data_IF_191569752195
#
_entry.id   IF_191569752195
#
_cell.length_a   1.000
_cell.length_b   1.000
_cell.length_c   1.000
_cell.angle_alpha   90.00
_cell.angle_beta   90.00
_cell.angle_gamma   90.00
#
_symmetry.space_group_name_H-M   'P 1'
#
loop_
_entity.id
_entity.type
_entity.pdbx_description
1 polymer ?
#
# COMPACT_ATOMS: atom_id res chain seq x y z
N UNK A 1 -1.55 -29.94 -33.90
CA UNK A 1 -0.28 -31.29 -33.33
C UNK A 1 -0.79 -31.00 -31.99
N UNK A 2 -0.94 -32.49 -31.62
CA UNK A 2 -1.11 -32.33 -29.89
C UNK A 2 -0.33 -33.15 -29.53
N UNK A 3 -0.15 -32.04 -28.31
CA UNK A 3 1.12 -32.31 -27.13
C UNK A 3 0.97 -33.56 -27.17
N UNK A 4 2.25 -34.61 -27.35
CA UNK A 4 2.39 -35.99 -26.69
C UNK A 4 1.21 -35.78 -25.32
N UNK A 5 0.50 -36.44 -25.05
CA UNK A 5 0.20 -37.06 -23.92
C UNK A 5 1.42 -37.43 -22.91
N UNK A 6 1.93 -37.34 -21.59
CA UNK A 6 2.73 -37.91 -21.61
C UNK A 6 2.29 -39.41 -20.81
N UNK A 7 3.04 -40.02 -21.29
CA UNK A 7 3.24 -41.51 -20.58
C UNK A 7 4.07 -41.72 -19.79
N UNK A 8 4.28 -40.85 -18.55
CA UNK A 8 5.10 -41.08 -17.91
C UNK A 8 5.18 -39.92 -16.67
N UNK A 9 5.82 -39.98 -15.95
CA UNK A 9 4.96 -39.28 -14.30
C UNK A 9 5.69 -38.08 -13.86
N UNK A 10 5.40 -36.91 -15.20
CA UNK A 10 5.36 -35.58 -14.54
C UNK A 10 4.85 -34.93 -16.06
N UNK A 11 3.86 -34.24 -15.83
CA UNK A 11 3.38 -33.13 -16.45
C UNK A 11 4.09 -32.33 -16.88
N UNK A 12 4.16 -31.71 -18.69
CA UNK A 12 4.74 -30.49 -18.95
C UNK A 12 4.79 -29.28 -18.17
N UNK A 13 5.58 -28.95 -17.10
CA UNK A 13 5.41 -27.67 -16.49
C UNK A 13 6.65 -26.72 -15.92
N UNK A 14 6.28 -25.74 -16.46
CA UNK A 14 7.75 -24.78 -15.34
C UNK A 14 7.70 -25.56 -13.83
N UNK A 15 9.07 -25.61 -13.24
CA UNK A 15 8.96 -25.43 -12.06
C UNK A 15 10.08 -24.61 -11.76
N UNK A 16 9.67 -23.95 -10.56
CA UNK A 16 10.44 -22.87 -9.72
C UNK A 16 11.57 -23.70 -8.92
N UNK A 17 13.10 -23.95 -9.42
CA UNK A 17 14.13 -24.73 -8.26
C UNK A 17 14.44 -23.62 -7.58
N UNK A 18 14.66 -22.24 -7.92
CA UNK A 18 15.34 -21.69 -6.58
C UNK A 18 14.16 -20.27 -6.71
N UNK A 19 14.26 -19.10 -5.60
CA UNK A 19 13.60 -18.24 -5.75
C UNK A 19 15.15 -17.28 -4.65
N UNK A 20 15.46 -16.16 -4.98
CA UNK A 20 16.02 -15.16 -4.55
C UNK A 20 15.79 -13.95 -4.54
N UNK A 21 16.05 -12.81 -4.06
CA UNK A 21 15.50 -11.78 -3.84
C UNK A 21 17.14 -11.07 -3.70
N UNK A 22 17.54 -9.73 -4.58
CA UNK A 22 18.47 -8.83 -4.26
C UNK A 22 17.78 -7.62 -4.07
N UNK A 23 18.36 -6.79 -2.84
CA UNK A 23 17.50 -6.12 -2.52
C UNK A 23 18.56 -4.30 -2.63
N UNK A 24 19.32 -4.82 -3.92
CA UNK A 24 20.07 -4.09 -4.53
C UNK A 24 21.24 -3.86 -5.55
N UNK A 25 22.27 -3.41 -6.00
CA UNK A 25 23.00 -3.71 -7.19
C UNK A 25 23.49 -4.71 -6.82
N UNK A 26 23.86 -5.80 -8.06
CA UNK A 26 24.06 -7.35 -8.21
C UNK A 26 24.68 -7.47 -9.36
N UNK A 27 25.13 -8.95 -9.49
CA UNK A 27 25.47 -9.10 -10.52
C UNK A 27 24.41 -9.32 -12.25
N UNK A 28 23.48 -9.26 -11.83
CA UNK A 28 22.64 -8.99 -13.26
C UNK A 28 22.10 -7.66 -13.34
N UNK A 29 21.89 -6.71 -12.18
CA UNK A 29 21.23 -5.40 -12.45
C UNK A 29 21.97 -4.57 -11.45
N UNK A 30 21.85 -3.38 -11.58
CA UNK A 30 22.15 -2.29 -10.88
C UNK A 30 20.75 -1.87 -9.61
N UNK A 31 19.38 -2.40 -9.98
CA UNK A 31 18.22 -2.29 -9.74
C UNK A 31 17.98 -3.56 -8.50
N UNK A 32 17.20 -3.63 -7.58
CA UNK A 32 17.11 -4.33 -6.87
C UNK A 32 16.11 -5.08 -7.66
N UNK A 33 16.63 -6.88 -7.63
CA UNK A 33 15.88 -8.08 -8.37
C UNK A 33 15.49 -9.33 -7.80
N UNK A 34 14.45 -9.74 -8.34
CA UNK A 34 13.58 -11.32 -7.68
C UNK A 34 14.59 -11.84 -8.76
N UNK A 35 14.90 -12.95 -8.59
CA UNK A 35 15.99 -14.17 -9.10
C UNK A 35 14.98 -15.31 -9.23
N UNK A 36 14.38 -15.79 -10.09
CA UNK A 36 14.20 -17.42 -10.19
C UNK A 36 14.99 -17.90 -11.29
N UNK A 37 15.12 -19.39 -10.55
CA UNK A 37 15.81 -20.19 -11.50
C UNK A 37 14.75 -21.49 -11.62
N UNK A 38 14.59 -21.17 -13.22
CA UNK A 38 12.99 -22.20 -13.18
C UNK A 38 13.63 -23.14 -14.29
N UNK A 39 12.99 -24.31 -14.37
CA UNK A 39 13.37 -26.01 -15.29
C UNK A 39 11.85 -25.76 -16.35
N UNK A 40 12.10 -25.68 -17.60
CA UNK A 40 11.27 -26.08 -18.58
C UNK A 40 10.59 -26.51 -18.25
N UNK A 41 11.95 -27.92 -18.34
CA UNK A 41 11.44 -29.80 -18.91
C UNK A 41 11.34 -29.82 -20.52
N UNK A 42 10.84 -30.72 -20.74
CA UNK A 42 10.18 -30.77 -22.01
C UNK A 42 10.09 -29.79 -22.72
N UNK A 43 9.26 -28.99 -21.97
CA UNK A 43 8.81 -27.39 -22.94
C UNK A 43 10.15 -26.89 -23.42
N UNK A 44 11.32 -26.90 -23.16
CA UNK A 44 12.40 -26.21 -23.59
C UNK A 44 12.35 -26.56 -25.10
N UNK A 45 11.36 -27.92 -25.67
CA UNK A 45 11.51 -27.71 -27.47
C UNK A 45 10.35 -27.44 -27.71
N UNK A 46 9.73 -26.74 -26.82
CA UNK A 46 8.52 -25.88 -27.53
C UNK A 46 8.01 -24.75 -27.24
N UNK A 47 8.74 -23.61 -28.65
CA UNK A 47 8.67 -22.06 -28.42
C UNK A 47 7.46 -22.10 -28.28
N UNK A 48 7.03 -20.82 -28.33
CA UNK A 48 6.00 -20.05 -28.22
C UNK A 48 4.92 -19.76 -29.48
N UNK A 49 5.64 -20.03 -30.83
CA UNK A 49 5.03 -20.53 -32.02
C UNK A 49 5.06 -21.89 -32.15
N UNK A 50 5.03 -22.52 -31.40
CA UNK A 50 4.85 -24.06 -31.89
C UNK A 50 3.75 -24.47 -30.49
N UNK A 51 2.98 -23.30 -30.52
CA UNK A 51 2.07 -23.63 -28.54
C UNK A 51 1.11 -23.34 -29.83
N UNK A 52 0.14 -23.71 -30.13
CA UNK A 52 -1.21 -22.79 -30.84
C UNK A 52 -2.43 -22.20 -30.07
N UNK A 53 -2.44 -20.98 -30.52
CA UNK A 53 -3.40 -19.87 -29.60
C UNK A 53 -2.80 -19.30 -28.15
N UNK A 54 -1.71 -19.89 -27.91
CA UNK A 54 -0.74 -19.22 -26.97
C UNK A 54 -0.73 -18.26 -26.56
N UNK A 55 -0.37 -17.06 -27.74
CA UNK A 55 0.18 -16.14 -27.55
C UNK A 55 -1.31 -15.25 -27.50
N UNK A 56 -2.49 -15.76 -28.46
CA UNK A 56 -3.35 -14.95 -28.01
C UNK A 56 -4.11 -14.90 -26.84
N UNK A 57 -3.85 -16.12 -26.19
CA UNK A 57 -4.84 -16.37 -24.99
C UNK A 57 -4.36 -15.50 -23.86
N UNK A 58 -2.99 -15.58 -23.51
CA UNK A 58 -2.06 -14.88 -22.66
C UNK A 58 -2.57 -13.39 -23.03
N UNK A 59 -2.49 -12.83 -24.13
CA UNK A 59 -3.13 -11.11 -24.58
C UNK A 59 -4.30 -10.86 -23.91
N UNK A 60 -5.33 -11.98 -24.48
CA UNK A 60 -6.50 -11.78 -23.59
C UNK A 60 -6.57 -11.91 -22.43
N UNK A 61 -5.82 -12.36 -21.33
CA UNK A 61 -5.82 -12.43 -20.21
C UNK A 61 -5.19 -11.44 -19.13
N UNK A 62 -3.57 -11.04 -19.94
CA UNK A 62 -2.85 -9.44 -19.64
C UNK A 62 -2.73 -8.49 -20.89
N UNK A 63 -3.82 -7.87 -21.41
CA UNK A 63 -3.57 -6.83 -22.51
C UNK A 63 -2.85 -6.31 -22.18
N UNK A 64 -2.01 -5.34 -21.35
CA UNK A 64 -0.78 -5.10 -20.75
C UNK A 64 0.57 -5.30 -21.41
N UNK A 65 0.72 -6.68 -21.95
CA UNK A 65 1.44 -7.05 -22.67
C UNK A 65 1.92 -6.75 -23.99
N UNK A 66 0.60 -5.78 -24.44
CA UNK A 66 0.92 -5.31 -25.84
C UNK A 66 1.52 -4.15 -25.87
N UNK A 67 1.83 -3.22 -24.22
CA UNK A 67 2.77 -2.48 -24.58
C UNK A 67 4.39 -2.45 -23.83
N UNK A 68 4.83 -3.83 -23.87
CA UNK A 68 6.01 -4.54 -24.02
C UNK A 68 6.84 -4.45 -25.20
N UNK A 69 7.91 -3.46 -25.03
CA UNK A 69 8.57 -3.52 -25.95
C UNK A 69 9.86 -4.68 -26.29
N UNK A 70 10.21 -5.15 -24.98
CA UNK A 70 11.44 -6.07 -25.51
C UNK A 70 12.58 -5.92 -25.77
N UNK A 71 13.22 -6.90 -26.29
CA UNK A 71 15.02 -6.35 -26.77
C UNK A 71 14.84 -5.32 -28.51
N UNK A 72 13.21 -5.39 -29.09
CA UNK A 72 13.06 -4.57 -30.06
C UNK A 72 13.08 -2.94 -30.19
N UNK A 73 13.03 -2.60 -28.67
CA UNK A 73 12.37 -1.47 -28.08
C UNK A 73 11.38 -0.75 -28.72
N UNK A 74 10.37 -1.21 -29.45
CA UNK A 74 9.17 -0.43 -30.03
C UNK A 74 7.92 -1.39 -29.28
N UNK A 75 7.34 -0.39 -28.87
CA UNK A 75 5.91 -1.28 -28.68
C UNK A 75 5.30 -2.75 -29.26
N UNK A 76 4.73 -3.38 -28.59
CA UNK A 76 4.48 -4.54 -29.40
C UNK A 76 5.65 -5.94 -29.36
N UNK A 77 6.59 -5.04 -29.47
CA UNK A 77 7.88 -5.98 -29.33
C UNK A 77 8.00 -7.04 -28.82
N UNK A 78 7.57 -7.71 -27.53
CA UNK A 78 7.37 -8.73 -27.20
C UNK A 78 6.28 -9.56 -27.67
N UNK A 79 4.97 -9.44 -28.28
CA UNK A 79 3.65 -9.81 -29.05
C UNK A 79 4.62 -10.79 -30.09
N UNK A 80 5.02 -9.86 -30.83
CA UNK A 80 6.52 -10.11 -32.17
C UNK A 80 7.34 -11.35 -31.76
N UNK A 81 7.90 -11.03 -30.56
CA UNK A 81 9.36 -11.73 -30.12
C UNK A 81 8.37 -13.56 -30.01
N UNK A 82 7.26 -13.62 -29.33
CA UNK A 82 6.29 -14.48 -28.74
C UNK A 82 5.92 -15.06 -30.40
N UNK A 83 5.36 -14.53 -30.95
CA UNK A 83 4.73 -15.06 -32.77
C UNK A 83 5.57 -15.51 -33.52
N UNK A 84 7.32 -15.09 -33.35
CA UNK A 84 8.45 -15.68 -33.60
C UNK A 84 8.75 -16.67 -33.13
N UNK A 85 8.18 -16.85 -32.09
CA UNK A 85 9.02 -18.58 -31.01
C UNK A 85 9.79 -17.42 -30.16
N UNK A 86 10.24 -17.43 -28.83
CA UNK A 86 10.97 -17.16 -27.77
C UNK A 86 10.22 -18.68 -26.56
N UNK A 87 11.50 -18.86 -25.57
CA UNK A 87 10.93 -19.82 -24.17
C UNK A 87 10.20 -19.40 -22.96
N UNK A 88 9.27 -20.04 -22.51
CA UNK A 88 8.86 -19.88 -21.63
C UNK A 88 9.09 -18.87 -20.65
N UNK A 89 10.57 -19.32 -20.08
CA UNK A 89 10.87 -18.78 -19.19
C UNK A 89 10.83 -17.12 -19.74
N UNK A 90 11.24 -16.64 -21.06
CA UNK A 90 11.09 -15.36 -21.18
C UNK A 90 9.63 -15.04 -21.34
N UNK A 91 8.28 -15.45 -21.49
CA UNK A 91 7.41 -15.54 -21.28
C UNK A 91 7.33 -14.90 -19.51
N UNK A 92 7.91 -16.28 -18.86
CA UNK A 92 7.29 -15.63 -17.34
C UNK A 92 7.93 -14.66 -17.17
N UNK A 93 8.85 -14.17 -17.63
CA UNK A 93 9.65 -12.73 -17.13
C UNK A 93 8.75 -11.59 -17.58
N UNK A 94 8.28 -11.45 -18.65
CA UNK A 94 6.99 -10.40 -18.69
C UNK A 94 5.94 -10.95 -18.22
N UNK A 95 5.57 -11.65 -18.08
CA UNK A 95 3.96 -11.72 -17.15
C UNK A 95 4.36 -11.53 -15.85
N UNK A 96 5.81 -11.44 -15.03
CA UNK A 96 6.20 -11.13 -13.72
C UNK A 96 6.00 -9.54 -13.93
N UNK A 97 6.98 -9.04 -15.04
CA UNK A 97 6.77 -7.76 -14.91
C UNK A 97 5.56 -7.01 -15.19
N UNK A 98 4.61 -7.50 -16.30
CA UNK A 98 3.14 -7.00 -16.33
C UNK A 98 2.26 -7.25 -15.40
N UNK A 99 2.50 -8.23 -13.91
CA UNK A 99 1.53 -8.44 -13.37
C UNK A 99 1.76 -7.55 -11.98
N UNK A 100 2.91 -6.65 -12.00
CA UNK A 100 3.55 -5.87 -11.27
C UNK A 100 3.21 -4.32 -11.66
N UNK A 101 3.06 -4.29 -12.77
CA UNK A 101 2.07 -2.74 -13.74
C UNK A 101 0.80 -2.88 -12.99
N UNK A 102 0.12 -4.35 -13.26
CA UNK A 102 -1.18 -4.05 -12.60
C UNK A 102 -1.38 -3.48 -11.33
N UNK A 103 -0.89 -3.96 -10.43
CA UNK A 103 -0.66 -3.75 -9.27
C UNK A 103 0.18 -2.10 -8.92
N UNK A 104 0.02 -1.77 -9.69
CA UNK A 104 0.77 0.00 -9.53
C UNK A 104 2.01 0.26 -9.71
N UNK A 105 3.02 -0.81 -10.03
CA UNK A 105 4.47 -0.71 -10.06
C UNK A 105 5.27 -1.13 -11.31
N UNK A 106 5.47 0.04 -11.94
CA UNK A 106 5.92 0.73 -13.31
C UNK A 106 7.61 0.05 -13.33
N UNK A 107 7.62 -1.45 -13.10
CA UNK A 107 8.75 -2.47 -13.55
C UNK A 107 8.89 -2.47 -14.63
N UNK A 108 10.05 -2.14 -16.14
CA UNK A 108 10.01 -2.60 -17.19
C UNK A 108 11.39 -3.41 -17.62
N UNK A 109 12.52 -3.94 -16.54
CA UNK A 109 13.80 -4.19 -16.39
C UNK A 109 13.22 -6.03 -16.42
N UNK A 110 13.63 -6.72 -16.89
CA UNK A 110 14.21 -8.09 -16.87
C UNK A 110 14.82 -8.56 -17.51
N UNK A 111 15.38 -9.58 -17.89
CA UNK A 111 16.55 -10.35 -18.37
C UNK A 111 15.93 -11.78 -18.17
N UNK A 112 16.02 -13.13 -19.20
CA UNK A 112 16.38 -14.25 -19.16
C UNK A 112 17.20 -15.00 -19.73
N UNK A 113 18.37 -15.90 -19.14
CA UNK A 113 19.32 -16.45 -19.44
C UNK A 113 19.42 -17.90 -19.28
N UNK A 114 19.55 -18.69 -19.98
CA UNK A 114 20.08 -20.10 -20.32
C UNK A 114 20.57 -20.33 -18.54
N UNK A 115 20.92 -21.20 -17.59
CA UNK A 115 21.83 -21.57 -17.11
C UNK A 115 23.03 -22.64 -17.87
N UNK A 116 23.99 -21.98 -17.29
CA UNK A 116 25.32 -22.42 -18.29
C UNK A 116 25.62 -24.18 -17.90
N UNK A 117 25.39 -24.71 -18.90
CA UNK A 117 25.72 -26.43 -18.67
C UNK A 117 24.21 -27.02 -18.29
N UNK A 118 23.14 -26.47 -17.79
CA UNK A 118 21.84 -27.12 -17.68
C UNK A 118 20.93 -26.76 -18.83
N UNK A 119 20.80 -27.52 -20.12
CA UNK A 119 19.95 -27.23 -20.87
C UNK A 119 18.58 -27.33 -20.17
N UNK A 120 17.46 -26.35 -20.53
CA UNK A 120 16.34 -26.40 -20.15
C UNK A 120 16.04 -25.27 -19.12
N UNK A 121 17.39 -24.85 -18.24
CA UNK A 121 16.93 -24.31 -16.89
C UNK A 121 17.43 -23.23 -17.41
N UNK A 122 16.43 -21.63 -16.49
CA UNK A 122 16.77 -20.75 -17.09
C UNK A 122 16.71 -19.72 -15.91
N UNK A 123 17.58 -18.72 -15.44
CA UNK A 123 17.61 -17.82 -14.99
C UNK A 123 16.85 -16.91 -15.47
N UNK A 124 15.69 -15.90 -14.88
CA UNK A 124 14.51 -15.16 -15.06
C UNK A 124 14.63 -14.02 -13.81
N UNK A 125 15.09 -12.93 -14.17
CA UNK A 125 15.40 -11.89 -13.62
C UNK A 125 14.84 -10.89 -13.72
N UNK A 126 13.54 -9.98 -12.61
CA UNK A 126 13.45 -8.97 -13.10
C UNK A 126 13.15 -8.04 -11.81
N UNK A 127 13.61 -6.59 -12.26
CA UNK A 127 13.16 -5.28 -11.22
C UNK A 127 11.81 -5.67 -9.98
N UNK A 128 11.91 -4.53 -9.40
CA UNK A 128 10.78 -5.26 -8.11
C UNK A 128 10.91 -3.89 -7.44
N UNK A 129 9.38 -3.27 -6.95
CA UNK A 129 9.43 -1.80 -6.04
C UNK A 129 9.04 -2.85 -4.47
N UNK A 130 8.42 -3.53 -4.67
CA UNK A 130 7.75 -4.48 -3.52
C UNK A 130 8.39 -6.14 -3.78
N UNK A 131 9.09 -6.39 -2.99
CA UNK A 131 9.73 -7.71 -2.80
C UNK A 131 8.88 -8.55 -2.30
N UNK A 132 7.59 -8.77 -1.54
CA UNK A 132 6.57 -9.64 -1.49
C UNK A 132 5.78 -9.43 -2.78
N UNK A 133 5.17 -8.62 -3.50
CA UNK A 133 4.61 -8.47 -4.91
C UNK A 133 5.25 -9.00 -6.14
N UNK A 134 7.05 -8.75 -6.08
CA UNK A 134 7.92 -9.48 -6.58
C UNK A 134 7.84 -10.75 -6.69
N UNK A 135 7.69 -11.33 -5.64
CA UNK A 135 8.16 -12.76 -5.41
C UNK A 135 6.60 -13.47 -6.12
N UNK A 136 5.13 -12.38 -5.44
CA UNK A 136 3.86 -13.14 -5.91
C UNK A 136 4.03 -13.33 -7.33
N UNK A 137 4.42 -11.93 -8.11
CA UNK A 137 3.99 -12.40 -9.48
C UNK A 137 4.97 -13.09 -10.46
N UNK A 138 6.21 -13.44 -9.68
CA UNK A 138 7.06 -14.56 -10.24
C UNK A 138 6.28 -15.92 -9.73
N UNK A 139 5.63 -16.05 -8.90
CA UNK A 139 5.07 -17.38 -8.69
C UNK A 139 3.83 -17.43 -9.54
N UNK A 140 3.20 -16.45 -9.58
CA UNK A 140 1.58 -16.30 -10.58
C UNK A 140 1.96 -16.36 -12.27
N UNK A 141 3.10 -15.34 -12.45
CA UNK A 141 3.61 -15.83 -13.76
C UNK A 141 3.82 -16.65 -14.50
N UNK A 142 4.69 -18.24 -13.66
CA UNK A 142 4.88 -19.51 -14.16
C UNK A 142 3.71 -20.21 -13.86
N UNK A 143 2.74 -20.39 -12.57
CA UNK A 143 1.85 -20.41 -12.86
C UNK A 143 0.40 -20.15 -14.00
N UNK A 144 0.42 -19.22 -14.46
CA UNK A 144 -0.38 -19.03 -15.45
C UNK A 144 0.40 -19.27 -16.64
N UNK A 145 1.59 -19.39 -17.07
CA UNK A 145 2.53 -19.84 -17.90
C UNK A 145 1.98 -21.36 -18.13
N UNK A 146 2.21 -22.54 -17.09
CA UNK A 146 1.67 -23.70 -17.19
C UNK A 146 0.32 -24.06 -17.41
N UNK A 147 -0.65 -23.32 -16.65
CA UNK A 147 -2.09 -23.01 -17.35
C UNK A 147 -2.62 -23.43 -18.74
N UNK A 148 -1.87 -22.09 -19.47
CA UNK A 148 -1.77 -21.83 -20.74
C UNK A 148 -1.51 -22.73 -21.53
N UNK A 149 -0.65 -23.54 -21.45
CA UNK A 149 0.36 -25.08 -21.81
C UNK A 149 -0.74 -26.25 -21.57
N UNK A 150 -1.32 -26.25 -20.26
CA UNK A 150 -1.61 -27.66 -19.93
C UNK A 150 -3.34 -27.56 -19.89
N UNK A 151 -3.80 -26.16 -19.80
CA UNK A 151 -5.73 -26.09 -19.53
C UNK A 151 -5.68 -26.85 -18.48
N UNK A 152 -5.65 -26.66 -17.21
CA UNK A 152 -5.83 -26.76 -15.87
C UNK A 152 -6.84 -26.82 -15.17
N UNK A 153 -7.84 -27.86 -14.71
CA UNK A 153 -9.01 -27.81 -14.85
C UNK A 153 -9.37 -26.62 -13.30
N UNK A 154 -8.09 -26.74 -11.98
CA UNK A 154 -9.03 -26.07 -11.34
C UNK A 154 -7.92 -24.23 -10.60
N UNK A 155 -7.26 -23.96 -11.95
CA UNK A 155 -6.63 -22.86 -12.18
C UNK A 155 -7.22 -21.63 -12.76
N UNK A 156 -7.99 -20.73 -11.90
CA UNK A 156 -8.80 -19.33 -12.39
C UNK A 156 -8.08 -18.13 -12.24
N UNK A 157 -7.37 -17.73 -13.28
CA UNK A 157 -6.63 -16.87 -13.39
C UNK A 157 -7.18 -15.42 -13.09
N UNK A 158 -8.29 -15.26 -13.02
CA UNK A 158 -8.62 -14.09 -12.51
C UNK A 158 -9.15 -14.21 -11.30
N UNK A 159 -9.13 -15.16 -10.26
CA UNK A 159 -9.74 -15.34 -8.91
C UNK A 159 -7.80 -14.91 -8.26
N UNK A 160 -6.79 -15.34 -9.13
CA UNK A 160 -5.72 -15.52 -9.10
C UNK A 160 -4.91 -14.47 -9.01
N UNK A 161 -5.38 -13.48 -9.69
CA UNK A 161 -5.08 -11.73 -9.91
C UNK A 161 -5.26 -11.03 -8.86
N UNK A 162 -6.90 -11.22 -8.48
CA UNK A 162 -7.40 -10.44 -7.65
C UNK A 162 -7.05 -11.03 -6.28
N UNK A 163 -6.33 -11.69 -5.57
CA UNK A 163 -5.86 -12.37 -4.49
C UNK A 163 -4.26 -11.61 -4.56
N UNK A 164 -3.49 -12.03 -5.73
CA UNK A 164 -2.46 -11.10 -6.09
C UNK A 164 -2.72 -9.33 -6.14
N UNK A 165 -3.46 -9.09 -6.35
CA UNK A 165 -3.65 -7.89 -6.32
C UNK A 165 -4.43 -7.01 -4.44
N UNK A 166 -4.75 -7.89 -4.16
CA UNK A 166 -5.28 -7.88 -2.71
C UNK A 166 -3.85 -7.80 -1.90
N UNK A 167 -3.49 -8.59 -2.17
CA UNK A 167 -2.04 -9.00 -1.88
C UNK A 167 -1.54 -7.38 -1.87
N UNK A 168 -1.06 -6.85 -2.89
CA UNK A 168 -0.14 -5.70 -3.65
C UNK A 168 -0.85 -4.95 -2.52
N UNK A 169 -1.57 -4.43 -2.66
CA UNK A 169 -2.40 -3.31 -1.31
C UNK A 169 -2.32 -3.61 -0.26
N UNK A 170 -2.32 -4.52 0.65
CA UNK A 170 -2.02 -4.82 1.82
C UNK A 170 -0.78 -4.74 2.00
N UNK A 171 0.66 -5.17 1.28
CA UNK A 171 2.17 -4.74 1.47
C UNK A 171 2.04 -3.57 1.11
N UNK A 172 1.37 -2.19 0.31
CA UNK A 172 1.78 -1.31 0.11
C UNK A 172 2.11 -0.11 1.20
N UNK A 173 3.00 0.82 0.70
CA UNK A 173 3.53 1.94 2.14
C UNK A 173 1.98 2.54 2.14
N UNK A 174 1.85 2.65 3.54
CA UNK A 174 0.79 4.10 3.74
C UNK A 174 1.30 5.41 3.23
N UNK A 175 0.40 6.46 2.79
CA UNK A 175 0.79 7.37 1.83
C UNK A 175 2.44 8.78 2.42
N UNK A 176 2.35 8.54 3.63
CA UNK A 176 3.35 8.89 4.20
C UNK A 176 5.00 8.45 3.85
N UNK A 177 5.01 7.25 4.35
CA UNK A 177 5.95 6.44 3.43
C UNK A 177 6.51 6.64 2.25
N UNK A 178 5.24 6.12 1.58
CA UNK A 178 5.59 5.78 -0.24
C UNK A 178 6.48 7.55 -0.18
N UNK A 179 5.63 8.90 -0.01
CA UNK A 179 6.05 9.76 -0.49
C UNK A 179 7.51 10.37 0.33
N UNK A 180 7.71 9.05 0.81
CA UNK A 180 9.35 9.69 1.30
C UNK A 180 10.36 8.44 0.55
N UNK A 181 9.55 7.36 0.61
CA UNK A 181 10.67 7.15 -0.68
C UNK A 181 10.66 6.92 -1.79
N UNK A 182 9.91 7.51 -2.49
CA UNK A 182 9.49 7.89 -3.60
C UNK A 182 10.67 9.20 -3.56
N UNK A 183 10.79 10.27 -3.10
CA UNK A 183 11.88 11.21 -2.98
C UNK A 183 13.08 10.71 -2.79
N UNK A 184 13.58 9.67 -1.86
CA UNK A 184 14.43 9.43 -1.44
C UNK A 184 15.01 8.34 -2.62
N UNK A 185 13.80 7.73 -3.46
CA UNK A 185 14.18 6.85 -4.85
C UNK A 185 15.17 7.97 -6.20
N UNK A 186 14.23 9.33 -6.42
CA UNK A 186 14.06 10.60 -6.89
C UNK A 186 15.26 10.97 -6.81
N UNK A 187 16.33 10.97 -5.48
CA UNK A 187 17.72 10.98 -5.65
C UNK A 187 18.83 9.59 -5.24
N UNK A 188 18.32 8.93 -5.84
CA UNK A 188 19.26 7.85 -5.69
C UNK A 188 19.83 7.33 -4.64
N UNK A 189 18.66 7.45 -3.63
CA UNK A 189 18.89 7.04 -2.17
C UNK A 189 18.15 5.77 -2.23
N UNK A 190 19.26 4.38 -1.84
CA UNK A 190 18.38 3.21 -1.81
C UNK A 190 17.34 2.79 -0.61
N UNK A 191 16.29 2.30 -0.56
CA UNK A 191 15.91 1.81 0.89
C UNK A 191 15.78 0.20 0.72
N UNK A 192 15.63 -0.29 2.03
CA UNK A 192 15.51 -1.33 1.98
C UNK A 192 13.98 -1.70 3.73
N UNK A 193 13.10 -2.09 3.15
CA UNK A 193 11.78 -2.50 3.71
C UNK A 193 12.20 -3.83 5.07
N UNK A 194 12.76 -3.05 6.18
CA UNK A 194 13.03 -4.34 7.43
C UNK A 194 12.14 -4.90 8.01
N UNK A 195 10.65 -4.55 8.13
CA UNK A 195 9.70 -5.69 8.33
C UNK A 195 8.29 -5.30 7.60
N UNK A 196 7.51 -5.62 7.43
CA UNK A 196 5.98 -5.92 7.19
C UNK A 196 5.41 -5.02 7.33
N UNK A 197 5.39 -3.76 8.06
CA UNK A 197 5.25 -2.59 8.01
C UNK A 197 5.76 -1.28 7.47
N UNK A 198 5.80 -0.08 8.26
CA UNK A 198 6.72 0.78 7.96
C UNK A 198 7.87 0.94 7.90
N UNK A 199 8.68 0.33 8.51
CA UNK A 199 9.98 0.07 9.07
C UNK A 199 11.11 -0.13 7.93
N UNK A 200 11.72 1.20 7.65
CA UNK A 200 12.77 1.23 6.61
C UNK A 200 13.62 1.69 6.63
N UNK A 201 14.85 1.32 5.79
CA UNK A 201 16.34 1.95 6.03
C UNK A 201 16.12 2.96 4.66
N UNK A 202 16.92 3.61 4.49
CA UNK A 202 17.48 4.46 4.06
C UNK A 202 18.80 4.78 3.82
N UNK A 203 19.60 4.76 2.52
CA UNK A 203 20.22 4.71 2.14
C UNK A 203 21.49 3.08 2.78
N UNK A 204 22.90 3.40 2.79
CA UNK A 204 23.79 2.47 3.22
C UNK A 204 24.76 2.59 4.05
N UNK A 205 26.04 2.00 4.77
CA UNK A 205 27.01 1.45 5.80
C UNK A 205 26.77 2.81 6.45
N UNK A 206 27.39 3.64 7.19
CA UNK A 206 27.47 4.75 7.71
C UNK A 206 26.60 5.71 8.01
N UNK A 207 26.03 5.96 6.20
CA UNK A 207 24.72 7.02 5.82
C UNK A 207 23.69 6.10 5.93
N UNK A 208 23.52 5.32 6.41
CA UNK A 208 22.00 4.94 6.81
C UNK A 208 20.82 5.34 7.73
N UNK A 209 19.97 5.93 7.29
CA UNK A 209 19.23 5.94 8.69
C UNK A 209 17.69 5.47 8.17
N UNK A 210 17.31 5.78 9.35
CA UNK A 210 15.84 4.25 9.47
C UNK A 210 14.49 5.24 9.66
N UNK A 211 13.58 4.90 9.19
CA UNK A 211 12.20 5.50 9.39
C UNK A 211 11.23 4.68 9.72
N UNK A 212 10.11 4.84 11.00
CA UNK A 212 9.00 4.25 11.02
C UNK A 212 7.92 5.40 10.51
N UNK A 213 6.98 5.14 9.70
CA UNK A 213 6.16 6.09 8.90
C UNK A 213 7.40 7.29 8.70
N UNK A 214 6.40 8.69 10.22
CA UNK A 214 7.18 10.37 9.35
C UNK A 214 8.35 10.17 10.70
N UNK A 215 8.34 8.80 11.73
CA UNK A 215 9.30 9.01 12.95
C UNK A 215 10.55 8.27 12.01
N UNK A 216 11.98 9.23 12.61
CA UNK A 216 13.52 9.20 12.34
C UNK A 216 13.89 8.56 13.15
N UNK A 217 15.37 7.71 12.81
CA UNK A 217 16.28 7.81 14.22
C UNK A 217 16.53 8.94 15.21
N UNK A 218 16.38 9.48 15.09
CA UNK A 218 16.34 11.05 15.66
C UNK A 218 15.46 11.67 16.37
N UNK A 219 14.37 10.85 16.11
CA UNK A 219 13.39 11.27 17.06
C UNK A 219 13.02 10.69 18.62
N UNK A 220 12.99 11.61 19.67
CA UNK A 220 13.43 10.81 21.27
C UNK A 220 11.72 9.70 21.39
N UNK A 221 12.29 8.62 22.18
CA UNK A 221 11.13 8.08 22.50
C UNK A 221 10.27 9.01 23.49
N UNK A 222 10.98 9.76 24.44
CA UNK A 222 10.30 10.62 25.41
C UNK A 222 9.43 11.36 24.21
N UNK A 223 9.85 12.18 23.37
CA UNK A 223 8.98 12.43 22.66
C UNK A 223 7.65 12.01 21.88
N UNK A 224 8.19 10.87 21.33
CA UNK A 224 6.68 9.81 21.48
C UNK A 224 5.88 10.10 22.44
N UNK A 225 6.20 9.49 23.42
CA UNK A 225 5.33 9.12 24.97
C UNK A 225 4.80 10.15 25.16
N UNK A 226 5.43 11.57 25.04
CA UNK A 226 4.71 12.99 25.25
C UNK A 226 3.45 12.93 24.08
N UNK A 227 3.91 12.94 23.35
CA UNK A 227 3.10 13.33 21.62
C UNK A 227 1.77 12.14 21.73
N UNK A 228 1.64 10.98 22.33
CA UNK A 228 0.64 9.86 22.07
C UNK A 228 -0.28 10.14 23.65
N UNK A 229 0.09 10.91 24.69
CA UNK A 229 -0.90 11.71 25.42
C UNK A 229 -1.04 13.01 25.78
N UNK A 230 -2.46 13.02 25.40
CA UNK A 230 -3.08 14.02 25.00
C UNK A 230 -3.07 15.04 26.31
N UNK A 231 -2.96 14.19 27.46
CA UNK A 231 -3.31 15.43 28.44
C UNK A 231 -2.33 16.02 28.99
N UNK A 232 -0.86 15.29 29.18
CA UNK A 232 0.23 15.09 29.43
C UNK A 232 0.83 16.40 28.20
N UNK A 233 0.66 15.98 27.03
CA UNK A 233 0.54 17.26 26.40
C UNK A 233 0.09 18.72 26.39
N UNK A 234 -1.38 18.73 26.32
CA UNK A 234 -1.66 19.35 26.69
C UNK A 234 -1.42 20.68 28.11
N UNK A 235 -0.91 19.65 29.33
CA UNK A 235 -0.28 20.38 30.64
C UNK A 235 1.12 20.67 30.06
N UNK A 236 1.74 19.85 29.55
CA UNK A 236 2.98 20.47 28.90
C UNK A 236 3.20 22.05 27.76
N UNK A 237 2.10 21.75 27.25
CA UNK A 237 1.97 23.15 26.37
C UNK A 237 1.58 24.48 26.90
N UNK A 238 0.35 24.23 27.93
CA UNK A 238 0.39 25.04 28.78
C UNK A 238 0.87 25.92 29.78
N UNK A 239 1.74 25.14 30.40
CA UNK A 239 2.95 25.33 30.98
C UNK A 239 4.04 25.92 30.31
N UNK A 240 4.43 26.12 29.35
CA UNK A 240 4.98 26.97 28.16
C UNK A 240 3.97 27.98 27.57
N UNK A 241 3.14 28.30 28.56
CA UNK A 241 2.36 29.94 28.07
C UNK A 241 1.86 29.35 26.30
N UNK A 242 1.49 28.44 26.20
CA UNK A 242 1.25 27.97 24.35
C UNK A 242 -0.66 27.96 24.87
N UNK A 243 -1.39 28.65 24.09
CA UNK A 243 -2.81 28.90 23.76
C UNK A 243 -3.03 27.20 23.91
N UNK A 244 -3.75 26.63 24.82
CA UNK A 244 -4.15 25.49 24.77
C UNK A 244 -5.57 25.23 25.28
N UNK A 245 -6.59 24.78 24.71
CA UNK A 245 -8.09 24.30 25.61
C UNK A 245 -8.06 23.62 27.08
N UNK A 246 -9.20 24.32 27.44
CA UNK A 246 -9.02 24.34 28.99
C UNK A 246 -9.51 22.35 28.80
N UNK A 247 -9.18 21.76 29.83
CA UNK A 247 -9.44 20.21 29.99
C UNK A 247 -9.16 20.15 30.99
N UNK A 248 -10.19 18.86 31.76
CA UNK A 248 -10.27 18.15 32.37
C UNK A 248 -10.47 16.52 32.38
N UNK A 249 -9.67 15.74 32.83
CA UNK A 249 -9.91 14.06 32.76
C UNK A 249 -10.56 13.33 33.36
N UNK A 250 -11.64 12.85 33.29
CA UNK A 250 -12.76 12.70 34.21
C UNK A 250 -13.22 10.89 33.77
N UNK A 251 -13.89 9.94 35.20
CA UNK A 251 -14.27 9.20 34.38
C UNK A 251 -15.40 8.31 34.84
N UNK A 252 -16.28 9.33 34.80
CA UNK A 252 -17.97 8.89 35.35
C UNK A 252 -18.74 10.52 34.40
N UNK A 253 -19.92 10.37 33.94
CA UNK A 253 -20.78 11.43 33.37
C UNK A 253 -21.05 12.52 34.54
N UNK A 254 -21.24 12.07 35.71
CA UNK A 254 -21.61 13.33 36.57
C UNK A 254 -19.95 14.38 37.01
N UNK A 255 -18.94 13.30 36.93
CA UNK A 255 -17.44 14.16 36.89
C UNK A 255 -17.34 14.91 35.39
N UNK A 256 -17.90 14.45 34.42
CA UNK A 256 -18.07 15.27 33.16
C UNK A 256 -19.01 16.45 33.16
N UNK A 257 -19.89 16.85 33.31
CA UNK A 257 -20.63 17.53 34.07
C UNK A 257 -20.42 18.30 34.68
N UNK A 258 -19.50 17.85 36.00
CA UNK A 258 -18.62 19.27 36.82
C UNK A 258 -17.61 19.14 35.82
N UNK A 259 -17.22 19.05 35.69
CA UNK A 259 -16.10 19.86 34.54
C UNK A 259 -16.63 20.53 33.49
N UNK A 260 -17.42 20.05 32.61
CA UNK A 260 -17.98 21.25 31.92
C UNK A 260 -18.49 22.31 32.33
N UNK A 261 -18.90 22.04 33.59
CA UNK A 261 -19.74 23.31 34.14
C UNK A 261 -18.11 24.62 34.84
N UNK A 262 -17.26 23.87 35.34
CA UNK A 262 -15.93 24.79 35.36
C UNK A 262 -15.05 24.66 34.28
N UNK A 263 -15.59 24.69 33.04
CA UNK A 263 -14.40 25.10 32.17
C UNK A 263 -15.88 26.30 31.30
N UNK A 264 -16.66 26.06 31.48
CA UNK A 264 -18.00 26.42 30.63
C UNK A 264 -18.47 26.25 29.18
N UNK A 265 -19.72 26.05 29.32
CA UNK A 265 -20.15 25.79 27.80
C UNK A 265 -20.01 26.70 26.62
N UNK A 266 -19.74 26.34 25.49
CA UNK A 266 -19.81 24.88 24.66
C UNK A 266 -18.63 23.45 25.25
N UNK A 267 -18.82 22.46 25.19
CA UNK A 267 -17.69 21.77 25.43
C UNK A 267 -17.82 20.55 25.03
N UNK A 268 -16.39 20.18 24.07
CA UNK A 268 -16.28 18.76 23.68
C UNK A 268 -15.87 17.38 24.34
N UNK A 269 -16.73 16.32 24.17
CA UNK A 269 -16.06 14.98 25.28
C UNK A 269 -15.22 14.41 24.34
N UNK A 270 -14.25 13.67 24.59
CA UNK A 270 -13.38 12.51 24.10
C UNK A 270 -12.67 11.25 24.64
N UNK A 271 -12.47 10.49 24.10
CA UNK A 271 -12.39 9.49 24.52
C UNK A 271 -10.22 9.88 24.84
N UNK A 272 -9.80 9.55 26.04
CA UNK A 272 -8.00 9.93 26.45
C UNK A 272 -7.46 9.11 24.80
N UNK A 273 -7.48 7.84 25.10
CA UNK A 273 -6.70 7.37 24.26
C UNK A 273 -7.20 7.05 22.86
N UNK A 274 -8.18 6.98 22.18
CA UNK A 274 -8.73 7.40 21.06
C UNK A 274 -8.27 8.08 19.95
N UNK A 275 -8.23 7.68 18.95
CA UNK A 275 -7.64 8.38 17.84
C UNK A 275 -8.84 8.37 17.03
N UNK A 276 -8.54 9.10 15.34
CA UNK A 276 -9.63 8.89 14.07
C UNK A 276 -10.71 9.69 14.21
N UNK A 277 -10.78 10.03 15.30
CA UNK A 277 -11.96 11.04 16.36
C UNK A 277 -13.38 10.22 16.38
N UNK A 278 -12.96 8.89 16.60
CA UNK A 278 -14.24 8.00 16.99
C UNK A 278 -14.39 8.29 18.84
N UNK A 279 -15.99 8.84 18.86
CA UNK A 279 -16.26 9.15 20.25
C UNK A 279 -15.66 10.41 20.64
N UNK A 280 -15.72 11.76 19.51
CA UNK A 280 -15.19 12.48 19.53
C UNK A 280 -17.16 13.42 19.39
N UNK A 281 -17.38 13.98 20.76
CA UNK A 281 -18.95 14.75 20.32
C UNK A 281 -18.88 16.02 20.89
N UNK A 282 -18.80 16.95 20.04
CA UNK A 282 -18.86 18.55 19.56
C UNK A 282 -20.04 19.36 20.27
N UNK A 283 -19.30 20.28 20.79
CA UNK A 283 -20.20 21.66 20.63
C UNK A 283 -21.78 21.23 21.64
N UNK A 284 -21.21 20.54 22.72
CA UNK A 284 -22.28 20.37 23.73
C UNK A 284 -22.78 21.24 24.54
N UNK A 285 -24.19 21.32 25.08
CA UNK A 285 -24.16 23.10 25.53
C UNK A 285 -25.30 23.14 26.62
N UNK A 286 -25.01 21.63 27.48
CA UNK A 286 -25.88 21.64 28.55
C UNK A 286 -25.61 20.13 29.63
N UNK A 287 -26.27 19.92 30.48
CA UNK A 287 -25.55 18.69 31.09
C UNK A 287 -26.29 17.45 30.64
N UNK A 288 -27.24 17.49 30.17
CA UNK A 288 -27.77 16.50 29.26
C UNK A 288 -26.57 15.84 28.49
N UNK A 289 -26.84 16.60 27.46
CA UNK A 289 -25.69 16.50 26.23
C UNK A 289 -24.42 16.00 26.63
N UNK A 290 -23.94 16.45 27.50
CA UNK A 290 -22.79 15.78 28.17
C UNK A 290 -22.87 14.58 28.83
N UNK A 291 -23.68 14.36 29.43
CA UNK A 291 -23.84 12.67 30.50
C UNK A 291 -24.68 11.58 28.64
N UNK A 292 -25.12 11.80 27.82
CA UNK A 292 -24.92 11.32 26.49
C UNK A 292 -23.54 10.92 25.73
N UNK A 293 -23.17 12.03 25.58
CA UNK A 293 -21.80 12.28 25.16
C UNK A 293 -20.44 11.29 25.99
N UNK A 294 -20.64 11.22 27.31
CA UNK A 294 -19.79 10.70 28.02
C UNK A 294 -19.89 8.80 27.60
N UNK A 295 -21.37 8.59 27.63
CA UNK A 295 -21.40 7.07 27.56
C UNK A 295 -20.54 6.72 25.82
N UNK A 296 -20.58 8.12 25.25
CA UNK A 296 -20.21 7.24 23.76
C UNK A 296 -18.37 7.76 23.80
N UNK A 297 -17.95 8.10 24.54
CA UNK A 297 -16.45 8.45 24.90
C UNK A 297 -16.07 7.62 25.42
N UNK A 298 -17.03 7.32 26.56
CA UNK A 298 -15.92 5.97 27.52
C UNK A 298 -16.10 4.84 26.52
N UNK A 299 -16.88 3.93 25.94
CA UNK A 299 -17.26 3.26 25.37
C UNK A 299 -16.14 3.24 23.94
N UNK A 300 -15.36 3.96 23.42
CA UNK A 300 -14.43 4.10 23.02
C UNK A 300 -12.88 4.25 23.62
N UNK A 301 -12.90 4.23 24.58
CA UNK A 301 -11.64 4.62 25.75
C UNK A 301 -11.54 3.25 26.24
N UNK A 302 -10.12 2.97 25.79
CA UNK A 302 -9.32 1.46 26.66
C UNK A 302 -9.53 1.24 28.00
N UNK A 303 -9.21 2.75 28.95
CA UNK A 303 -9.22 2.95 29.79
C UNK A 303 -10.28 3.45 30.56
N UNK A 304 -11.43 3.98 29.76
CA UNK A 304 -12.32 4.38 30.81
C UNK A 304 -12.41 5.90 31.13
N UNK A 305 -11.46 6.62 30.41
CA UNK A 305 -10.98 8.05 30.79
C UNK A 305 -11.62 8.65 29.36
N UNK A 306 -12.29 9.90 29.69
CA UNK A 306 -12.81 10.91 28.95
C UNK A 306 -12.22 12.13 29.45
N UNK A 307 -11.74 13.09 28.57
CA UNK A 307 -11.33 14.20 28.30
C UNK A 307 -12.79 15.32 28.15
N UNK A 308 -12.73 16.14 28.80
CA UNK A 308 -13.95 17.21 28.63
C UNK A 308 -13.21 18.60 28.67
N UNK A 309 -13.03 19.32 27.53
CA UNK A 309 -12.65 20.24 26.89
C UNK A 309 -12.97 21.45 26.38
N UNK A 310 -12.65 22.83 26.06
CA UNK A 310 -13.45 23.86 25.96
C UNK A 310 -13.67 23.74 24.66
N UNK A 311 -14.53 23.75 23.83
CA UNK A 311 -14.67 24.20 22.41
C UNK A 311 -14.10 25.42 22.03
N UNK A 312 -13.03 24.93 21.26
CA UNK A 312 -12.94 26.16 20.42
C UNK A 312 -13.08 26.65 18.73
N UNK A 313 -13.80 27.71 18.24
CA UNK A 313 -14.25 28.10 17.23
C UNK A 313 -13.13 28.56 16.00
N UNK A 314 -13.05 28.02 14.51
CA UNK A 314 -12.18 28.87 13.74
C UNK A 314 -12.03 27.82 12.75
N UNK A 315 -11.13 27.96 11.79
CA UNK A 315 -10.50 27.52 11.32
C UNK A 315 -9.60 25.88 11.71
N UNK A 316 -9.08 24.71 10.79
CA UNK A 316 -8.60 23.66 11.83
C UNK A 316 -7.09 23.54 10.74
N UNK A 317 -5.97 23.88 11.06
CA UNK A 317 -4.95 23.66 10.38
C UNK A 317 -4.45 22.77 11.27
N UNK A 318 -3.40 21.63 9.98
CA UNK A 318 -2.38 21.19 10.10
C UNK A 318 -0.59 21.45 9.21
N UNK A 319 -0.06 22.07 10.57
CA UNK A 319 0.96 22.18 10.22
C UNK A 319 2.17 21.12 10.51
N UNK A 320 3.05 20.68 9.50
CA UNK A 320 4.21 20.14 9.01
C UNK A 320 5.66 20.90 9.59
N UNK A 321 5.75 19.77 10.88
CA UNK A 321 7.48 20.85 11.65
C UNK A 321 8.60 19.78 11.36
N UNK A 322 9.71 20.04 10.80
CA UNK A 322 10.64 19.54 10.18
C UNK A 322 12.32 19.54 10.78
N UNK A 323 12.86 19.31 11.65
CA UNK A 323 13.88 19.71 12.33
C UNK A 323 13.99 21.31 12.99
N UNK A 324 12.62 21.85 13.74
CA UNK A 324 12.23 22.66 14.31
C UNK A 324 11.51 23.81 13.26
N UNK A 325 11.42 23.66 11.95
CA UNK A 325 11.09 24.56 11.13
C UNK A 325 9.40 23.87 10.81
N UNK A 326 8.49 25.08 10.49
CA UNK A 326 7.31 24.29 9.97
C UNK A 326 7.78 24.84 7.99
N UNK A 327 7.45 23.80 7.80
CA UNK A 327 7.63 23.72 6.40
C UNK A 327 6.58 23.66 5.50
N UNK A 328 4.83 23.01 5.74
CA UNK A 328 3.96 23.44 5.66
C UNK A 328 2.92 23.44 6.35
N UNK A 329 1.77 24.34 5.68
CA UNK A 329 0.08 23.95 6.62
C UNK A 329 -0.59 23.98 5.93
N UNK A 330 -1.63 23.37 6.38
CA UNK A 330 -3.02 23.01 5.42
C UNK A 330 -3.84 23.15 5.99
N UNK A 331 -5.29 23.79 5.42
CA UNK A 331 -6.50 23.89 6.15
C UNK A 331 -6.78 22.42 6.33
N UNK A 332 -7.61 21.95 7.09
CA UNK A 332 -8.68 20.69 7.32
C UNK A 332 -10.10 21.55 7.04
N UNK A 333 -10.59 21.14 5.95
CA UNK A 333 -11.87 21.34 5.72
C UNK A 333 -12.52 19.91 6.00
N UNK A 334 -13.31 20.02 6.14
CA UNK A 334 -14.54 18.59 6.59
C UNK A 334 -14.81 18.12 5.24
N UNK A 335 -14.77 17.21 4.91
CA UNK A 335 -15.57 16.51 3.52
C UNK A 335 -16.80 16.92 3.14
N UNK A 336 -17.40 17.54 2.61
CA UNK A 336 -18.72 17.63 2.08
C UNK A 336 -19.56 18.25 0.68
N UNK A 337 -21.03 17.83 0.62
CA UNK A 337 -20.94 17.58 -0.34
C UNK A 337 -22.01 19.29 -0.47
N UNK A 338 -22.19 20.29 -1.62
CA UNK A 338 -23.06 21.58 -1.86
C UNK A 338 -24.13 21.19 -2.89
N UNK A 339 -24.97 21.59 -2.29
CA UNK A 339 -26.22 21.37 -3.22
C UNK A 339 -26.54 22.37 -4.44
N UNK A 340 -27.02 21.69 -5.51
CA UNK A 340 -26.36 22.22 -6.75
C UNK A 340 -27.79 22.27 -7.64
N UNK A 341 -29.02 22.06 -6.85
CA UNK A 341 -30.22 21.99 -7.42
C UNK A 341 -30.91 21.08 -8.48
N UNK A 342 -30.12 19.71 -8.50
CA UNK A 342 -30.52 18.87 -9.34
C UNK A 342 -30.53 17.42 -8.90
N UNK A 343 -29.25 17.40 -8.07
CA UNK A 343 -28.96 15.83 -7.89
C UNK A 343 -29.73 15.84 -6.43
N UNK A 344 -29.43 14.65 -5.98
CA UNK A 344 -30.04 14.58 -4.20
C UNK A 344 -28.55 14.36 -3.32
N UNK A 345 -28.86 14.54 -2.24
CA UNK A 345 -27.56 14.82 -1.49
C UNK A 345 -26.78 13.07 -1.79
N UNK A 346 -27.20 12.15 -1.40
CA UNK A 346 -26.65 10.54 -1.87
C UNK A 346 -26.24 10.77 -3.42
N UNK A 347 -26.57 11.14 -4.85
CA UNK A 347 -25.84 11.16 -5.99
C UNK A 347 -24.93 12.17 -5.63
N UNK A 348 -24.68 13.57 -4.66
CA UNK A 348 -23.77 14.14 -4.89
C UNK A 348 -22.58 13.43 -4.33
N UNK A 349 -23.03 12.87 -3.05
CA UNK A 349 -21.61 12.02 -2.57
C UNK A 349 -21.23 10.82 -3.36
N UNK A 350 -22.14 10.23 -4.15
CA UNK A 350 -21.37 8.97 -4.86
C UNK A 350 -20.66 10.27 -6.43
N UNK A 351 -20.92 10.97 -6.85
CA UNK A 351 -20.47 11.36 -7.31
C UNK A 351 -18.81 12.22 -7.40
N UNK A 352 -19.21 12.38 -5.87
CA UNK A 352 -17.29 12.77 -5.09
C UNK A 352 -16.66 12.15 -4.54
N UNK A 353 -17.41 10.59 -4.07
CA UNK A 353 -16.51 9.32 -3.97
C UNK A 353 -16.00 8.87 -5.26
N UNK A 354 -16.49 8.93 -6.53
CA UNK A 354 -15.67 8.62 -7.79
C UNK A 354 -14.97 9.28 -8.19
N UNK A 355 -14.11 10.02 -7.47
CA UNK A 355 -12.83 11.04 -7.48
C UNK A 355 -11.59 10.02 -7.28
N UNK A 356 -10.64 9.49 -7.70
CA UNK A 356 -9.71 8.50 -8.05
C UNK A 356 -8.70 8.39 -6.70
N UNK A 357 -8.44 9.98 -6.28
CA UNK A 357 -7.81 10.27 -4.89
C UNK A 357 -8.48 9.64 -3.89
N UNK A 358 -10.01 9.14 -3.64
CA UNK A 358 -10.92 8.88 -2.46
C UNK A 358 -10.28 7.51 -2.47
N UNK A 359 -10.44 7.25 -1.68
CA UNK A 359 -10.29 5.55 -0.66
C UNK A 359 -10.91 5.35 0.47
N UNK A 360 -10.99 4.04 1.11
CA UNK A 360 -11.41 3.58 1.96
C UNK A 360 -10.44 3.79 3.22
N UNK A 361 -10.87 4.06 4.36
CA UNK A 361 -9.93 4.36 5.41
C UNK A 361 -8.48 5.63 5.22
N UNK A 362 -7.66 5.02 4.91
CA UNK A 362 -5.92 5.62 4.72
C UNK A 362 -5.53 4.93 3.60
N UNK A 363 -5.94 4.76 2.98
CA UNK A 363 -4.99 3.86 1.66
C UNK A 363 -4.99 4.78 0.67
N UNK A 364 -5.52 5.86 0.34
CA UNK A 364 -5.46 7.22 -0.27
C UNK A 364 -5.13 8.32 0.12
N UNK A 365 -5.17 9.51 -0.38
CA UNK A 365 -5.10 10.46 -0.16
C UNK A 365 -5.95 11.49 0.43
N UNK A 366 -7.46 10.76 0.20
CA UNK A 366 -8.61 11.39 0.35
C UNK A 366 -9.23 10.38 0.70
N UNK A 367 -10.26 10.71 2.22
CA UNK A 367 -11.53 9.35 2.43
C UNK A 367 -12.48 9.86 1.57
N UNK A 368 -13.42 8.34 1.85
CA UNK A 368 -14.31 8.47 0.83
C UNK A 368 -15.68 8.95 2.22
N UNK A 369 -16.32 10.00 1.58
CA UNK A 369 -17.72 10.15 2.52
C UNK A 369 -18.03 8.98 2.56
N UNK A 370 -18.83 8.89 4.01
CA UNK A 370 -20.09 8.11 4.18
C UNK A 370 -21.51 8.97 4.50
N UNK A 371 -22.35 8.34 3.97
CA UNK A 371 -24.05 8.54 4.44
C UNK A 371 -24.23 7.16 5.48
N UNK A 372 -24.19 8.40 6.82
CA UNK A 372 -24.71 7.92 7.71
C UNK A 372 -26.13 7.41 7.69
N UNK A 373 -27.22 6.77 8.26
CA UNK A 373 -28.32 5.90 7.88
C UNK A 373 -29.04 7.14 9.11
#
# INVERSE_FOLDING_TARGET
>A
MDLPTPTGPAAPDLRILESRVYRGGNIWSYDPSIHLVVDLGILEEYPTSALPGFTERLVELLPGLENHTCSTGVKGGFISRMQQGTWLGHVAEHVALQLQQEAGHDQRRGKTRMVKGRPGVYNIIYAYTNEEVGLAAGRLAVALVNDLVQAQEDFDFAEELERFLTRAERTAFGPSTGAILEEAVSRDIPFIRLNSGSLVQLGQGVHQQRIRATMTSKTGALAVDIASDKDMTTKLLASAGLPVPKQETVRSAEGAVAAARRIGFPVVLKPLDGNHGRGVCLNLMDDEAVREAFVIAEDQSRRGYVIVESFVTGRDYRCLIVGGKMQAIAERVPAHVVGDGTHTVRELVDLTNADPRRGVGHEKGLTKLKVDA
#
